data_IF_944870236942
#
_entry.id   IF_944870236942
#
_cell.length_a   1.000
_cell.length_b   1.000
_cell.length_c   1.000
_cell.angle_alpha   90.00
_cell.angle_beta   90.00
_cell.angle_gamma   90.00
#
_symmetry.space_group_name_H-M   'P 1'
#
loop_
_entity.id
_entity.type
_entity.pdbx_description
1 polymer ?
#
# COMPACT_ATOMS: atom_id res chain seq x y z
N UNK A 1 37.91 34.14 -20.69
CA UNK A 1 38.12 33.21 -18.95
C UNK A 1 37.05 33.22 -18.24
N UNK A 2 36.98 32.04 -18.32
CA UNK A 2 35.46 31.37 -17.35
C UNK A 2 35.81 31.78 -16.15
N UNK A 3 35.03 32.68 -15.04
CA UNK A 3 35.08 32.38 -13.48
C UNK A 3 34.00 31.54 -13.11
N UNK A 4 34.81 31.04 -12.29
CA UNK A 4 34.45 29.44 -11.90
C UNK A 4 34.12 29.99 -10.59
N UNK A 5 32.85 30.62 -10.30
CA UNK A 5 32.82 31.08 -9.09
C UNK A 5 33.09 29.77 -7.62
N UNK A 6 33.23 30.05 -6.68
CA UNK A 6 33.71 29.07 -5.26
C UNK A 6 32.51 28.58 -5.05
N UNK A 7 31.82 27.17 -5.36
CA UNK A 7 31.43 26.53 -4.03
C UNK A 7 31.37 27.23 -2.75
N UNK A 8 30.72 27.83 -1.84
CA UNK A 8 31.50 28.10 -0.32
C UNK A 8 30.33 26.64 0.05
N UNK A 9 31.27 25.95 0.88
CA UNK A 9 30.79 24.55 1.57
C UNK A 9 29.78 24.97 2.99
N UNK A 10 28.69 24.51 2.96
CA UNK A 10 27.44 24.36 3.74
C UNK A 10 27.99 24.31 5.43
N UNK A 11 27.75 25.56 6.33
CA UNK A 11 28.32 25.52 7.48
C UNK A 11 27.91 24.27 8.27
N UNK A 12 28.20 23.09 8.83
CA UNK A 12 28.37 22.09 9.88
C UNK A 12 27.69 22.64 11.35
N UNK A 13 26.58 22.51 11.35
CA UNK A 13 26.18 22.72 13.15
C UNK A 13 25.72 22.14 13.95
N UNK A 14 26.53 22.25 15.21
CA UNK A 14 26.36 21.20 16.39
C UNK A 14 25.58 21.97 17.50
N UNK A 15 24.02 21.36 17.78
CA UNK A 15 23.64 22.34 18.59
C UNK A 15 22.40 21.54 19.61
N UNK A 16 22.55 21.55 20.66
CA UNK A 16 21.19 20.69 21.45
C UNK A 16 20.16 22.06 22.08
N UNK A 17 20.74 23.23 21.72
CA UNK A 17 19.33 24.29 21.78
C UNK A 17 18.62 24.35 20.54
N UNK A 18 16.91 24.13 20.76
CA UNK A 18 15.98 24.44 19.93
C UNK A 18 16.38 26.20 19.04
N UNK A 19 16.94 25.97 17.60
CA UNK A 19 17.17 27.29 17.04
C UNK A 19 16.29 27.28 15.41
N UNK A 20 15.57 28.42 15.27
CA UNK A 20 14.96 28.98 14.29
C UNK A 20 16.27 28.81 12.95
N UNK A 21 16.32 27.65 12.07
CA UNK A 21 17.39 28.20 10.98
C UNK A 21 16.64 28.93 9.36
N UNK A 22 17.19 29.52 8.88
CA UNK A 22 17.23 29.87 7.65
C UNK A 22 17.81 29.81 6.57
N UNK A 23 17.95 29.29 5.56
CA UNK A 23 19.35 28.91 4.55
C UNK A 23 19.03 28.20 3.43
N UNK A 24 19.44 28.19 2.47
CA UNK A 24 19.54 27.36 1.16
C UNK A 24 20.20 25.58 1.60
N UNK A 25 21.25 25.86 2.86
CA UNK A 25 21.57 24.25 2.58
C UNK A 25 22.12 24.35 3.88
N UNK A 26 21.53 23.25 5.10
CA UNK A 26 22.42 23.30 6.24
C UNK A 26 22.33 22.22 6.46
N UNK A 27 23.57 21.75 7.47
CA UNK A 27 23.61 20.35 8.00
C UNK A 27 23.68 20.56 9.17
N UNK A 28 23.01 19.76 9.77
CA UNK A 28 22.98 19.54 11.58
C UNK A 28 23.27 18.19 11.60
N UNK A 29 23.70 18.21 12.94
CA UNK A 29 23.97 16.94 13.69
C UNK A 29 23.80 17.33 14.87
N UNK A 30 23.16 15.89 15.46
CA UNK A 30 22.47 15.60 16.78
C UNK A 30 21.60 16.52 17.49
N UNK A 31 20.60 17.00 16.17
CA UNK A 31 20.30 17.87 17.28
C UNK A 31 18.24 17.36 18.04
N UNK A 32 17.72 18.89 18.99
CA UNK A 32 17.05 18.23 19.52
C UNK A 32 16.07 19.38 19.13
N UNK A 33 14.48 19.29 18.54
CA UNK A 33 13.73 20.00 18.12
C UNK A 33 14.33 21.34 17.07
N UNK A 34 15.15 21.23 16.04
CA UNK A 34 15.00 22.09 15.39
C UNK A 34 14.76 22.33 14.31
N UNK A 35 14.27 23.87 14.09
CA UNK A 35 12.65 24.48 13.29
C UNK A 35 13.62 24.82 11.87
N UNK A 36 13.77 24.22 11.16
CA UNK A 36 13.55 24.97 9.84
C UNK A 36 12.54 25.30 8.85
N UNK A 37 12.77 26.36 8.06
CA UNK A 37 11.72 27.27 7.03
C UNK A 37 12.06 27.38 6.01
N UNK A 38 11.27 26.76 4.87
CA UNK A 38 11.43 27.77 3.67
C UNK A 38 13.08 26.98 3.16
N UNK A 39 13.59 25.76 3.73
CA UNK A 39 14.68 25.30 3.41
C UNK A 39 14.89 24.72 1.53
N UNK A 40 16.07 24.59 1.18
CA UNK A 40 16.74 23.79 -0.22
C UNK A 40 17.63 22.80 0.56
N UNK A 41 17.19 21.55 0.44
CA UNK A 41 18.34 20.09 0.40
C UNK A 41 18.94 20.07 2.03
N UNK A 42 17.72 20.58 3.20
CA UNK A 42 18.39 20.44 4.35
C UNK A 42 18.88 19.10 4.69
N UNK A 43 20.20 18.53 5.07
CA UNK A 43 20.47 17.72 6.02
C UNK A 43 20.75 17.57 7.84
N UNK A 44 19.69 16.62 7.99
CA UNK A 44 19.86 16.20 9.35
C UNK A 44 20.00 14.85 9.42
N UNK A 45 20.81 14.41 10.51
CA UNK A 45 21.64 13.58 11.11
C UNK A 45 21.36 13.40 12.91
N UNK A 46 20.36 12.32 13.14
CA UNK A 46 20.46 11.56 14.40
C UNK A 46 19.67 12.92 14.92
N UNK A 47 18.44 13.46 14.49
CA UNK A 47 17.51 14.54 15.39
C UNK A 47 16.57 14.01 15.82
N UNK A 48 15.73 14.44 16.65
CA UNK A 48 14.61 14.28 17.53
C UNK A 48 13.61 15.39 17.39
N UNK A 49 11.96 15.22 16.67
CA UNK A 49 11.69 15.83 16.80
C UNK A 49 11.56 17.36 16.23
N UNK A 50 12.54 17.35 15.03
CA UNK A 50 12.66 17.90 13.89
C UNK A 50 11.15 18.36 13.06
N UNK A 51 11.40 20.15 12.81
CA UNK A 51 9.75 20.47 12.72
C UNK A 51 10.53 20.85 10.94
N UNK A 52 10.01 20.79 9.88
CA UNK A 52 10.55 21.19 8.31
C UNK A 52 8.83 21.86 7.66
N UNK A 53 9.29 23.30 7.44
CA UNK A 53 7.77 23.60 7.00
C UNK A 53 8.48 24.56 5.32
N UNK A 54 7.90 24.11 4.25
CA UNK A 54 7.91 24.04 3.24
C UNK A 54 9.51 23.55 2.76
N UNK A 55 9.79 22.61 2.88
CA UNK A 55 10.99 21.95 2.05
C UNK A 55 11.40 21.55 0.69
N UNK A 56 12.46 21.76 0.29
CA UNK A 56 12.60 21.09 -1.05
C UNK A 56 13.89 20.35 -1.11
N UNK A 57 14.01 19.23 -0.99
CA UNK A 57 14.89 17.42 -1.31
C UNK A 57 15.72 17.79 0.16
N UNK A 58 14.37 17.53 1.53
CA UNK A 58 14.89 17.22 2.66
C UNK A 58 15.53 16.08 2.68
N UNK A 59 16.76 15.55 3.56
CA UNK A 59 17.22 14.50 3.92
C UNK A 59 17.65 14.17 5.51
N UNK A 60 16.74 13.51 6.03
CA UNK A 60 16.89 12.70 7.83
C UNK A 60 17.62 11.68 7.32
N UNK A 61 18.40 11.48 8.58
CA UNK A 61 19.48 10.25 8.56
C UNK A 61 18.79 10.19 10.51
N UNK A 62 18.54 8.88 10.58
CA UNK A 62 18.51 8.41 12.24
C UNK A 62 17.21 9.43 12.66
N UNK A 63 16.14 9.47 12.58
CA UNK A 63 15.12 10.83 13.31
C UNK A 63 14.12 9.99 13.74
N UNK A 64 13.99 10.96 15.16
CA UNK A 64 12.52 10.32 15.71
C UNK A 64 11.54 11.49 15.95
N UNK A 65 10.33 11.06 15.24
CA UNK A 65 8.87 12.16 15.30
C UNK A 65 9.37 13.45 14.53
N UNK A 66 10.12 13.00 13.22
CA UNK A 66 10.15 13.86 12.34
C UNK A 66 8.41 15.14 12.09
N UNK A 67 8.45 16.08 12.07
CA UNK A 67 7.05 16.91 11.67
C UNK A 67 7.56 17.67 10.10
N UNK A 68 7.00 17.23 9.09
CA UNK A 68 7.11 17.56 7.69
C UNK A 68 5.70 18.12 7.28
N UNK A 69 5.68 19.55 7.18
CA UNK A 69 4.45 20.38 6.43
C UNK A 69 4.87 20.71 5.26
N UNK A 70 4.50 20.57 4.36
CA UNK A 70 4.60 20.81 2.72
C UNK A 70 6.00 20.40 1.99
N UNK A 71 6.32 19.16 1.73
CA UNK A 71 7.99 18.86 1.16
C UNK A 71 7.90 18.24 -0.20
N UNK A 72 8.72 18.20 -0.70
CA UNK A 72 9.04 17.62 -2.29
C UNK A 72 10.37 17.31 -2.15
N UNK A 73 10.20 15.53 -2.74
CA UNK A 73 11.35 14.59 -2.30
C UNK A 73 12.06 14.62 -1.55
N UNK A 74 11.34 14.29 -0.05
CA UNK A 74 11.99 14.11 1.24
C UNK A 74 12.21 12.47 0.64
N UNK A 75 13.54 12.63 1.80
CA UNK A 75 14.14 11.28 1.64
C UNK A 75 14.40 11.03 3.62
N UNK A 76 13.52 10.07 3.79
CA UNK A 76 14.09 9.76 5.21
C UNK A 76 14.87 8.54 5.49
N UNK A 77 15.85 8.11 5.97
CA UNK A 77 15.99 6.68 6.59
C UNK A 77 16.83 6.38 7.92
N UNK A 78 15.35 5.33 8.17
CA UNK A 78 15.48 4.77 9.68
C UNK A 78 15.20 5.91 10.43
N UNK A 79 13.43 6.24 10.29
CA UNK A 79 12.48 6.96 11.09
C UNK A 79 11.63 6.71 12.03
N UNK A 80 11.29 6.71 12.94
CA UNK A 80 10.48 6.41 14.36
C UNK A 80 9.36 7.60 14.44
N UNK A 81 8.08 7.32 13.57
CA UNK A 81 7.22 8.09 13.99
C UNK A 81 6.44 9.06 13.40
N UNK A 82 7.49 9.15 11.81
CA UNK A 82 7.62 10.48 10.76
C UNK A 82 6.61 11.45 10.22
N UNK A 83 5.51 12.09 10.82
CA UNK A 83 4.48 12.72 10.15
C UNK A 83 4.41 13.43 9.41
N UNK A 84 4.01 13.77 8.08
CA UNK A 84 4.06 14.00 6.67
C UNK A 84 2.62 14.55 6.45
N UNK A 85 2.55 16.15 6.16
CA UNK A 85 1.52 16.35 5.71
C UNK A 85 1.61 17.17 4.51
N UNK A 86 1.32 17.25 3.48
CA UNK A 86 1.09 17.56 2.01
C UNK A 86 2.44 17.07 1.89
N UNK A 87 3.04 15.80 0.88
CA UNK A 87 3.98 15.79 0.74
C UNK A 87 4.61 14.99 -0.84
N UNK A 88 5.13 15.54 -1.84
CA UNK A 88 5.40 15.12 -3.25
C UNK A 88 6.50 13.78 -2.62
N UNK A 89 6.60 12.80 -4.04
CA UNK A 89 7.56 11.67 -3.86
C UNK A 89 8.22 11.89 -2.30
N UNK A 90 7.90 11.54 -1.36
CA UNK A 90 8.70 11.17 0.21
C UNK A 90 9.20 9.40 -0.55
N UNK A 91 10.29 9.94 -0.06
CA UNK A 91 11.07 8.31 0.27
C UNK A 91 11.40 7.80 1.50
N UNK A 92 11.20 6.58 1.91
CA UNK A 92 11.02 6.16 3.42
C UNK A 92 11.71 5.00 3.46
N UNK A 93 13.28 4.81 4.29
CA UNK A 93 13.24 3.57 4.27
C UNK A 93 13.57 3.17 5.77
N UNK A 94 13.20 2.13 5.96
CA UNK A 94 13.09 1.41 7.29
C UNK A 94 12.37 2.62 8.43
N UNK A 95 10.76 2.68 8.39
CA UNK A 95 9.78 3.49 9.09
C UNK A 95 9.41 2.90 9.97
N UNK A 96 8.99 3.03 11.23
CA UNK A 96 8.05 2.60 12.12
C UNK A 96 6.94 3.49 12.42
N UNK A 97 5.57 3.27 12.24
CA UNK A 97 4.48 4.07 12.51
C UNK A 97 4.71 5.53 11.62
N UNK A 98 4.67 5.30 10.15
CA UNK A 98 5.13 6.49 9.28
C UNK A 98 3.57 6.86 9.28
N UNK A 99 3.04 8.45 9.10
CA UNK A 99 1.92 9.12 9.15
C UNK A 99 1.51 10.10 7.97
N UNK A 100 1.56 9.70 6.83
CA UNK A 100 1.22 10.37 5.95
C UNK A 100 -0.46 10.77 5.18
N UNK A 101 -0.60 11.96 5.62
CA UNK A 101 -2.25 12.79 5.43
C UNK A 101 -2.59 12.74 3.78
N UNK A 102 -1.22 13.12 2.75
CA UNK A 102 -2.11 13.73 1.65
C UNK A 102 -0.87 13.53 0.92
N UNK A 103 -0.31 12.43 -0.04
CA UNK A 103 1.02 12.27 -0.84
C UNK A 103 0.45 11.70 -2.22
N UNK A 104 1.04 12.62 -2.98
CA UNK A 104 0.84 11.88 -4.65
C UNK A 104 2.06 10.46 -5.18
N UNK A 105 3.25 10.52 -5.01
CA UNK A 105 3.94 9.34 -4.85
C UNK A 105 4.65 9.12 -3.80
N UNK A 106 4.02 8.67 -2.46
CA UNK A 106 4.96 7.93 -1.66
C UNK A 106 5.64 6.24 -2.40
N UNK A 107 7.11 6.62 -1.54
CA UNK A 107 7.65 5.22 -1.89
C UNK A 107 7.90 4.65 -0.36
N UNK A 108 7.87 3.79 0.08
CA UNK A 108 7.77 2.94 1.20
C UNK A 108 8.61 1.41 0.84
N UNK A 109 10.12 1.21 1.80
CA UNK A 109 10.77 -0.06 1.39
C UNK A 109 10.71 -0.43 2.53
N UNK A 110 10.82 -0.49 3.64
CA UNK A 110 10.28 -1.11 5.03
C UNK A 110 9.15 -0.06 5.69
N UNK A 111 8.19 -0.74 6.37
CA UNK A 111 7.13 -0.03 7.31
C UNK A 111 6.40 -0.66 8.09
N UNK A 112 6.88 -0.83 9.46
CA UNK A 112 5.81 -1.27 10.30
C UNK A 112 4.80 0.03 10.78
N UNK A 113 3.72 -0.95 10.49
CA UNK A 113 2.47 0.34 11.20
C UNK A 113 1.83 1.33 10.05
N UNK A 114 2.74 1.78 8.74
CA UNK A 114 2.31 3.05 8.05
C UNK A 114 0.70 3.17 8.22
N UNK A 115 0.32 4.46 8.21
CA UNK A 115 -0.99 4.92 7.59
C UNK A 115 -1.38 6.30 7.20
N UNK A 116 -1.99 5.90 6.03
CA UNK A 116 -1.78 6.80 4.84
C UNK A 116 -3.76 7.02 5.07
N UNK A 117 -3.75 8.64 4.65
CA UNK A 117 -5.16 9.05 4.59
C UNK A 117 -5.62 9.41 3.17
N UNK A 118 -4.46 9.67 2.11
CA UNK A 118 -4.49 9.70 0.69
C UNK A 118 -3.46 9.62 0.18
N UNK A 119 -3.16 8.91 -1.14
CA UNK A 119 -2.64 9.04 -2.09
C UNK A 119 -2.57 8.48 -3.30
N UNK A 120 -1.94 9.36 -4.63
CA UNK A 120 -2.23 9.40 -6.02
C UNK A 120 -1.59 7.90 -6.66
N UNK A 121 0.08 7.27 -5.88
CA UNK A 121 0.38 6.43 -6.34
C UNK A 121 1.56 6.01 -5.30
N UNK A 122 0.70 5.16 -4.45
CA UNK A 122 1.65 4.23 -3.39
C UNK A 122 2.56 3.01 -3.65
N UNK A 123 3.85 3.05 -3.65
CA UNK A 123 4.58 2.04 -3.65
C UNK A 123 4.91 1.74 -2.15
N UNK A 124 4.84 0.10 -2.29
CA UNK A 124 4.91 -0.31 -0.50
C UNK A 124 5.96 -1.63 -0.67
N UNK A 125 7.20 -1.72 -0.77
CA UNK A 125 7.83 -2.90 -0.62
C UNK A 125 7.63 -4.41 0.39
N UNK A 126 7.51 -3.82 1.61
CA UNK A 126 7.06 -4.56 2.56
C UNK A 126 6.65 -3.36 3.47
N UNK A 127 5.25 -3.96 4.39
CA UNK A 127 4.82 -3.97 5.80
C UNK A 127 3.96 -4.91 6.54
N UNK A 128 4.45 -4.57 7.44
CA UNK A 128 3.48 -5.69 8.82
C UNK A 128 2.28 -5.34 8.73
N UNK A 129 1.71 -3.73 8.48
CA UNK A 129 0.26 -3.76 8.83
C UNK A 129 -0.05 -2.29 8.42
N UNK A 130 -0.64 -2.15 6.77
CA UNK A 130 -0.62 -0.85 6.10
C UNK A 130 -2.00 -0.67 6.60
N UNK A 131 -2.38 0.82 7.05
CA UNK A 131 -3.69 1.12 7.48
C UNK A 131 -3.89 2.21 5.71
N UNK A 132 -4.48 1.78 4.69
CA UNK A 132 -4.95 3.04 3.58
C UNK A 132 -6.06 3.59 3.61
N UNK A 133 -6.88 4.83 3.63
CA UNK A 133 -7.89 5.05 3.68
C UNK A 133 -8.82 5.18 1.85
N UNK A 134 -7.73 6.11 0.93
CA UNK A 134 -7.93 5.91 -0.60
C UNK A 134 -6.55 6.03 -1.02
N UNK A 135 -6.47 5.68 -2.04
CA UNK A 135 -5.75 5.58 -3.07
C UNK A 135 -5.88 5.38 -4.56
N UNK A 136 -5.66 5.99 -5.58
CA UNK A 136 -5.97 5.94 -7.15
C UNK A 136 -5.43 4.32 -7.94
N UNK A 137 -3.38 4.68 -7.00
CA UNK A 137 -2.67 2.89 -7.60
C UNK A 137 -1.92 2.77 -6.43
N UNK A 138 -2.11 1.94 -6.04
CA UNK A 138 -1.08 0.77 -4.92
C UNK A 138 -0.49 -0.45 -5.37
N UNK A 139 0.62 -0.14 -5.04
CA UNK A 139 1.38 -1.73 -5.08
C UNK A 139 1.93 -1.87 -4.35
N UNK A 140 2.02 -3.20 -3.61
CA UNK A 140 2.40 -4.08 -2.51
C UNK A 140 3.24 -5.04 -3.00
N UNK A 141 4.36 -5.11 -2.16
CA UNK A 141 5.18 -6.60 -2.98
C UNK A 141 4.84 -7.17 -1.57
N UNK A 142 4.84 -7.27 0.03
CA UNK A 142 5.07 -8.42 0.88
C UNK A 142 4.15 -7.60 2.02
N UNK A 143 2.68 -7.92 2.37
CA UNK A 143 2.23 -7.53 3.99
C UNK A 143 1.51 -8.56 4.60
N UNK A 144 1.89 -8.67 5.85
CA UNK A 144 1.07 -9.55 6.56
C UNK A 144 -0.56 -9.30 6.89
N UNK A 145 -0.74 -7.45 7.48
CA UNK A 145 -1.95 -7.08 7.40
C UNK A 145 -2.63 -5.71 6.52
N UNK A 146 -3.52 -6.02 5.36
CA UNK A 146 -3.70 -4.08 4.95
C UNK A 146 -5.23 -4.49 5.30
N UNK A 147 -5.27 -2.66 5.82
CA UNK A 147 -6.82 -2.40 5.73
C UNK A 147 -6.87 -1.45 4.78
N UNK A 148 -7.49 -1.52 3.36
CA UNK A 148 -7.90 -0.77 2.56
C UNK A 148 -9.42 0.01 2.20
N UNK A 149 -9.57 0.89 2.52
CA UNK A 149 -11.03 1.52 2.21
C UNK A 149 -11.44 1.79 0.88
N UNK A 150 -10.48 2.55 0.03
CA UNK A 150 -11.09 2.68 -1.43
C UNK A 150 -9.50 2.43 -2.63
N UNK A 151 -9.75 1.89 -3.41
CA UNK A 151 -8.62 2.19 -4.68
C UNK A 151 -9.08 2.06 -5.78
N UNK A 152 -8.40 2.56 -7.05
CA UNK A 152 -9.21 2.57 -8.15
C UNK A 152 -8.09 1.10 -8.75
N UNK A 153 -6.78 1.10 -8.87
CA UNK A 153 -5.99 0.36 -8.88
C UNK A 153 -5.40 -0.50 -7.88
N UNK A 154 -5.04 -1.58 -7.48
CA UNK A 154 -4.69 -2.27 -6.71
C UNK A 154 -3.51 -3.25 -7.17
N UNK A 155 -2.38 -3.86 -6.92
CA UNK A 155 -1.52 -4.91 -7.13
C UNK A 155 -1.16 -5.21 -5.82
N UNK A 156 -1.28 -6.39 -5.62
CA UNK A 156 -0.53 -7.43 -3.98
C UNK A 156 -0.29 -8.38 -4.69
N UNK A 157 1.36 -8.38 -4.25
CA UNK A 157 1.78 -9.89 -5.01
C UNK A 157 1.90 -11.10 -3.95
N UNK A 158 2.07 -10.79 -2.06
CA UNK A 158 2.08 -11.65 -1.16
C UNK A 158 1.29 -10.93 -0.01
N UNK A 159 0.53 -11.90 0.34
CA UNK A 159 -0.12 -11.30 1.77
C UNK A 159 -1.21 -11.91 2.38
N UNK A 160 -1.48 -11.77 3.81
CA UNK A 160 -1.86 -12.25 4.66
C UNK A 160 -2.84 -11.39 4.88
N UNK A 161 -4.30 -11.88 5.13
CA UNK A 161 -5.58 -11.19 5.78
C UNK A 161 -5.40 -9.84 5.24
N UNK A 162 -5.69 -9.62 4.01
CA UNK A 162 -5.74 -8.13 3.45
C UNK A 162 -7.29 -7.90 3.47
N UNK A 163 -7.86 -6.99 4.11
CA UNK A 163 -9.23 -6.60 3.81
C UNK A 163 -9.54 -5.01 2.86
N UNK A 164 -10.36 -5.38 1.99
CA UNK A 164 -10.66 -4.66 0.65
C UNK A 164 -11.85 -4.04 0.74
N UNK A 165 -12.20 -2.79 1.01
CA UNK A 165 -13.94 -2.54 1.26
C UNK A 165 -13.95 -2.15 -0.21
N UNK A 166 -13.57 -1.15 -1.13
CA UNK A 166 -13.54 -1.34 -2.52
C UNK A 166 -12.89 -0.74 -3.48
N UNK A 167 -12.68 -1.85 -4.40
CA UNK A 167 -11.42 -1.26 -5.88
C UNK A 167 -12.32 -1.57 -7.10
N UNK A 168 -11.58 -1.31 -7.81
CA UNK A 168 -11.88 -1.16 -9.11
C UNK A 168 -11.19 -2.20 -9.99
N UNK A 169 -10.11 -1.96 -9.46
CA UNK A 169 -9.39 -2.83 -10.34
C UNK A 169 -8.29 -4.06 -9.61
N UNK A 170 -8.45 -4.79 -9.58
CA UNK A 170 -7.42 -5.52 -8.26
C UNK A 170 -6.92 -6.87 -8.43
N UNK A 171 -5.65 -6.82 -8.22
CA UNK A 171 -4.51 -8.07 -8.51
C UNK A 171 -3.99 -8.46 -7.28
N UNK A 172 -4.66 -9.74 -6.67
CA UNK A 172 -3.71 -10.28 -6.02
C UNK A 172 -3.13 -11.67 -6.63
N UNK A 173 -1.82 -11.51 -6.25
CA UNK A 173 -1.21 -13.00 -6.35
C UNK A 173 -1.34 -13.42 -4.54
N UNK A 174 -0.69 -14.40 -4.68
CA UNK A 174 -0.53 -15.25 -3.43
C UNK A 174 -0.92 -15.19 -2.02
N UNK A 175 -2.06 -15.04 -1.91
CA UNK A 175 -3.23 -14.52 -1.03
C UNK A 175 -3.87 -15.44 0.50
N UNK A 176 -3.42 -15.25 1.37
CA UNK A 176 -4.34 -16.09 2.20
C UNK A 176 -4.85 -15.07 3.07
N UNK A 177 -6.17 -15.79 3.17
CA UNK A 177 -7.38 -15.12 3.69
C UNK A 177 -7.76 -13.67 3.27
N UNK A 178 -7.65 -13.25 2.21
CA UNK A 178 -8.29 -11.85 2.11
C UNK A 178 -9.50 -11.75 1.90
N UNK A 179 -10.13 -10.86 2.55
CA UNK A 179 -11.65 -9.89 2.09
C UNK A 179 -11.99 -9.18 1.42
N UNK A 180 -13.09 -9.13 0.57
CA UNK A 180 -13.25 -8.25 -0.13
C UNK A 180 -14.98 -7.92 0.28
N UNK A 181 -15.00 -7.03 0.23
CA UNK A 181 -16.56 -6.37 0.08
C UNK A 181 -16.95 -5.99 -0.59
N UNK A 182 -16.82 -5.14 -1.53
CA UNK A 182 -17.11 -4.54 -2.80
C UNK A 182 -15.64 -4.62 -3.82
N UNK A 183 -15.99 -5.04 -5.00
CA UNK A 183 -14.76 -5.35 -6.19
C UNK A 183 -15.36 -5.32 -7.35
N UNK A 184 -14.87 -4.55 -8.32
CA UNK A 184 -15.03 -4.69 -10.40
C UNK A 184 -13.82 -5.28 -10.67
N UNK A 185 -14.40 -6.56 -11.61
CA UNK A 185 -12.68 -7.18 -12.18
C UNK A 185 -12.08 -7.52 -10.62
N UNK A 186 -12.08 -8.28 -9.72
CA UNK A 186 -10.80 -9.28 -9.13
C UNK A 186 -9.78 -10.67 -9.76
N UNK A 187 -8.71 -10.08 -9.75
CA UNK A 187 -8.09 -11.61 -10.11
C UNK A 187 -7.42 -11.95 -8.84
N UNK A 188 -7.53 -13.33 -8.68
CA UNK A 188 -6.91 -13.77 -7.73
C UNK A 188 -6.31 -14.76 -8.08
N UNK A 189 -4.93 -15.48 -8.11
CA UNK A 189 -4.32 -16.35 -8.34
C UNK A 189 -3.64 -16.74 -7.19
N UNK A 190 -3.84 -17.96 -6.73
CA UNK A 190 -3.25 -18.69 -5.49
C UNK A 190 -4.08 -18.27 -4.26
N UNK A 191 -4.72 -18.37 -4.14
CA UNK A 191 -5.49 -18.24 -2.91
C UNK A 191 -5.75 -19.18 -1.69
N UNK A 192 -5.91 -18.72 -0.32
CA UNK A 192 -6.16 -19.45 0.59
C UNK A 192 -7.35 -19.41 1.19
N UNK A 193 -8.79 -19.68 1.18
CA UNK A 193 -9.56 -19.23 2.31
C UNK A 193 -10.28 -17.31 1.59
N UNK A 194 -10.24 -17.09 0.56
CA UNK A 194 -10.70 -15.87 -0.19
C UNK A 194 -12.44 -15.90 0.38
N UNK A 195 -12.71 -14.89 0.78
CA UNK A 195 -13.70 -14.32 1.20
C UNK A 195 -14.14 -12.94 0.54
N UNK A 196 -15.04 -12.71 -0.28
CA UNK A 196 -16.04 -11.68 -1.23
C UNK A 196 -17.37 -11.94 -1.08
N UNK A 197 -17.90 -10.42 -1.05
CA UNK A 197 -19.09 -10.05 -0.42
C UNK A 197 -20.19 -10.01 -1.93
N UNK A 198 -19.79 -8.70 -2.53
CA UNK A 198 -20.30 -8.49 -3.54
C UNK A 198 -18.66 -8.34 -4.83
N UNK A 199 -18.96 -9.17 -5.63
CA UNK A 199 -18.10 -9.27 -6.90
C UNK A 199 -18.58 -8.81 -8.11
N UNK A 200 -17.93 -8.13 -9.50
CA UNK A 200 -18.64 -8.16 -10.54
C UNK A 200 -16.92 -8.90 -11.52
N UNK A 201 -17.75 -9.41 -12.02
CA UNK A 201 -16.76 -10.32 -13.24
C UNK A 201 -15.56 -10.76 -12.35
N UNK A 202 -15.38 -11.21 -10.96
CA UNK A 202 -13.90 -11.88 -10.49
C UNK A 202 -13.37 -13.16 -11.30
N UNK A 203 -12.20 -13.12 -11.08
CA UNK A 203 -11.25 -14.22 -12.51
C UNK A 203 -10.53 -14.56 -11.42
N UNK A 204 -10.87 -16.34 -10.98
CA UNK A 204 -10.42 -16.64 -9.67
C UNK A 204 -9.63 -17.79 -9.98
N UNK A 205 -7.83 -18.09 -9.94
CA UNK A 205 -7.16 -19.69 -10.71
C UNK A 205 -6.52 -19.67 -9.21
N UNK A 206 -6.49 -21.37 -9.49
CA UNK A 206 -5.96 -22.09 -7.67
C UNK A 206 -6.46 -21.22 -6.74
N UNK A 207 -7.55 -21.46 -6.18
CA UNK A 207 -8.46 -21.23 -4.96
C UNK A 207 -8.47 -22.57 -4.06
N UNK A 208 -8.25 -22.09 -2.96
CA UNK A 208 -8.82 -23.16 -1.87
C UNK A 208 -9.41 -22.16 -0.97
N UNK A 209 -10.76 -23.04 -0.42
CA UNK A 209 -12.20 -22.93 0.39
C UNK A 209 -12.44 -21.51 0.41
N UNK A 210 -12.88 -21.33 -1.46
CA UNK A 210 -13.84 -19.61 -1.14
C UNK A 210 -15.04 -19.63 -0.51
N UNK A 211 -15.80 -18.43 -0.52
CA UNK A 211 -16.65 -18.26 -0.18
C UNK A 211 -17.17 -16.99 -0.43
N UNK A 212 -17.99 -17.20 -1.64
CA UNK A 212 -18.79 -16.33 -2.52
C UNK A 212 -20.02 -15.89 -2.31
N UNK A 213 -20.39 -14.58 -1.57
CA UNK A 213 -21.87 -14.12 -1.65
C UNK A 213 -22.32 -13.64 -2.47
N UNK A 214 -22.31 -12.45 -3.21
CA UNK A 214 -23.00 -12.31 -4.58
C UNK A 214 -22.08 -12.24 -5.48
N UNK A 215 -22.05 -12.33 -6.87
CA UNK A 215 -21.73 -12.37 -8.09
C UNK A 215 -22.59 -12.14 -9.02
N UNK A 216 -21.98 -11.10 -10.13
CA UNK A 216 -22.78 -10.93 -11.62
C UNK A 216 -22.47 -11.84 -12.43
N UNK A 217 -20.70 -12.78 -12.24
CA UNK A 217 -20.35 -13.03 -13.34
C UNK A 217 -19.37 -13.53 -12.87
N UNK A 218 -18.53 -15.17 -12.80
CA UNK A 218 -17.60 -15.60 -12.12
C UNK A 218 -16.69 -16.40 -13.20
N UNK A 219 -15.36 -16.55 -13.11
CA UNK A 219 -14.67 -17.28 -13.97
C UNK A 219 -13.61 -18.17 -12.38
N UNK A 220 -13.95 -19.66 -12.09
CA UNK A 220 -12.98 -20.11 -11.41
C UNK A 220 -12.40 -21.37 -12.04
N UNK A 221 -11.52 -21.00 -12.00
CA UNK A 221 -10.45 -22.25 -12.56
C UNK A 221 -9.30 -23.09 -11.27
N UNK A 222 -9.11 -24.28 -11.16
CA UNK A 222 -8.64 -24.77 -10.16
C UNK A 222 -8.94 -24.26 -8.62
N UNK A 223 -10.12 -24.90 -8.48
CA UNK A 223 -10.53 -24.61 -6.77
C UNK A 223 -11.27 -25.62 -6.32
N UNK A 224 -11.10 -25.62 -5.07
CA UNK A 224 -10.82 -26.54 -3.98
C UNK A 224 -11.89 -26.26 -3.09
N UNK A 225 -13.15 -26.62 -3.12
CA UNK A 225 -13.94 -26.64 -1.76
C UNK A 225 -14.75 -25.07 -1.85
N UNK A 226 -15.19 -24.75 -3.26
CA UNK A 226 -15.90 -23.30 -3.17
C UNK A 226 -17.10 -23.69 -2.56
N UNK A 227 -17.69 -22.01 -2.23
CA UNK A 227 -19.16 -21.93 -1.20
C UNK A 227 -19.25 -20.94 -1.91
N UNK A 228 -20.76 -21.08 -2.54
CA UNK A 228 -21.27 -19.87 -3.58
C UNK A 228 -23.01 -19.82 -3.18
N UNK A 229 -23.08 -18.64 -2.64
CA UNK A 229 -24.65 -17.94 -2.37
C UNK A 229 -25.45 -17.69 -3.12
N UNK A 230 -24.94 -16.35 -4.05
CA UNK A 230 -26.14 -16.11 -4.81
C UNK A 230 -25.26 -15.25 -6.06
N UNK A 231 -25.32 -16.04 -7.64
CA UNK A 231 -24.91 -15.40 -8.79
C UNK A 231 -26.53 -15.53 -9.43
N UNK A 232 -26.21 -13.84 -9.26
CA UNK A 232 -27.69 -13.36 -10.04
C UNK A 232 -27.38 -12.76 -11.55
N UNK A 233 -27.38 -12.81 -12.82
CA UNK A 233 -27.58 -12.13 -14.13
C UNK A 233 -28.16 -12.73 -14.87
N UNK A 234 -29.69 -12.28 -15.47
CA UNK A 234 -29.98 -12.62 -17.13
C UNK A 234 -29.10 -12.36 -17.90
N UNK A 235 -28.28 -13.28 -18.60
CA UNK A 235 -26.99 -12.94 -19.42
C UNK A 235 -25.95 -13.18 -19.27
N UNK A 236 -25.62 -13.12 -17.58
CA UNK A 236 -24.16 -13.29 -17.56
C UNK A 236 -23.96 -15.05 -17.47
N UNK A 237 -22.35 -15.09 -17.73
CA UNK A 237 -21.88 -16.39 -17.99
C UNK A 237 -20.93 -16.77 -16.24
N UNK A 238 -21.40 -17.70 -16.09
CA UNK A 238 -20.59 -18.49 -14.90
C UNK A 238 -19.96 -19.58 -15.15
N UNK A 239 -18.57 -19.64 -15.47
CA UNK A 239 -17.66 -20.99 -15.79
C UNK A 239 -17.12 -21.57 -14.69
N UNK A 240 -17.52 -22.25 -13.96
CA UNK A 240 -16.63 -23.28 -12.89
C UNK A 240 -16.18 -24.65 -13.26
N UNK A 241 -14.64 -24.40 -13.12
CA UNK A 241 -14.06 -25.90 -12.72
C UNK A 241 -13.34 -25.72 -11.84
N UNK A 242 -13.75 -26.69 -10.61
CA UNK A 242 -13.65 -27.40 -9.70
C UNK A 242 -13.09 -28.74 -9.63
N UNK A 243 -12.14 -28.95 -8.55
CA UNK A 243 -12.10 -30.43 -8.45
C UNK A 243 -12.42 -31.09 -7.47
N UNK A 244 -13.14 -30.49 -6.49
CA UNK A 244 -14.19 -30.91 -5.24
C UNK A 244 -15.74 -30.53 -5.75
N UNK A 245 -16.77 -31.07 -5.00
CA UNK A 245 -17.65 -30.84 -4.70
C UNK A 245 -18.05 -29.66 -4.55
N UNK A 246 -18.63 -28.65 -5.15
CA UNK A 246 -19.33 -27.05 -5.09
C UNK A 246 -20.61 -27.29 -4.38
N UNK A 247 -20.82 -26.41 -3.04
CA UNK A 247 -22.15 -26.39 -2.51
C UNK A 247 -22.32 -24.86 -2.89
N UNK A 248 -23.40 -24.58 -3.89
CA UNK A 248 -24.39 -23.62 -4.96
C UNK A 248 -25.63 -23.87 -4.17
N UNK A 249 -25.99 -22.25 -3.45
CA UNK A 249 -27.46 -22.54 -3.04
C UNK A 249 -28.50 -21.37 -3.59
N UNK A 250 -27.65 -21.01 -4.82
CA UNK A 250 -28.84 -20.73 -6.14
C UNK A 250 -27.99 -19.94 -6.99
N UNK A 251 -28.29 -20.55 -8.61
CA UNK A 251 -27.60 -20.02 -9.32
C UNK A 251 -28.72 -20.00 -11.04
N UNK A 252 -28.61 -19.06 -11.67
CA UNK A 252 -29.50 -18.89 -13.08
C UNK A 252 -28.73 -19.45 -14.25
N UNK A 253 -27.69 -19.73 -14.40
CA UNK A 253 -26.88 -20.00 -15.57
C UNK A 253 -25.37 -20.92 -14.95
N UNK A 254 -25.75 -22.19 -14.84
CA UNK A 254 -24.00 -22.78 -14.33
C UNK A 254 -23.80 -23.63 -15.64
N UNK A 255 -22.41 -23.59 -15.92
CA UNK A 255 -21.55 -24.44 -16.90
C UNK A 255 -20.85 -24.98 -15.95
N UNK A 256 -20.98 -25.97 -15.85
CA UNK A 256 -20.45 -27.22 -14.62
C UNK A 256 -19.19 -27.98 -15.31
N UNK A 257 -18.72 -27.93 -15.49
CA UNK A 257 -17.34 -28.67 -15.90
C UNK A 257 -16.34 -29.16 -14.82
N UNK A 258 -16.53 -30.37 -14.27
CA UNK A 258 -15.94 -30.92 -13.10
C UNK A 258 -14.63 -31.87 -14.18
N UNK A 259 -13.48 -32.27 -13.84
CA UNK A 259 -12.88 -32.56 -13.91
C UNK A 259 -12.62 -34.09 -13.93
N UNK A 260 -13.04 -34.83 -15.01
CA UNK A 260 -13.35 -36.20 -14.48
C UNK A 260 -12.13 -37.27 -14.49
N UNK A 261 -10.59 -36.78 -14.48
CA UNK A 261 -9.55 -37.57 -14.43
C UNK A 261 -8.95 -37.19 -12.96
N UNK A 262 -10.02 -36.89 -11.82
CA UNK A 262 -9.21 -36.62 -10.57
C UNK A 262 -10.50 -37.94 -9.72
N UNK A 263 -11.34 -38.11 -10.39
CA UNK A 263 -12.23 -39.37 -9.93
C UNK A 263 -12.14 -41.08 -10.43
N UNK A 264 -10.69 -41.13 -10.87
CA UNK A 264 -10.11 -42.86 -11.44
C UNK A 264 -9.61 -43.28 -9.92
N UNK A 265 -10.25 -44.47 -9.60
CA UNK A 265 -9.11 -44.96 -8.73
C UNK A 265 -7.97 -45.21 -8.68
#
# INVERSE_FOLDING_TARGET
>A
MYHVSPTTPSPTIWSQDPRSYSGPSEQLHSSTAPQLYSSTAPQLHSSTAPQLHSSTAPQLYSSTAPQLHSSTALQLHSSTAPQLHSSTAPQLHSSTAPQLYSSSAPQLYSSTAPQLLSSTALQLYSSTALQLHSSTALQLHSSTALQLYSSTALQLHSSTAPQLHSSTALQLHSSTAPQLYSSTAPQLHSSTAPQHHSSTAPQLHSTTALQLHSSTALQLHNSIAPQLHSSTAPGGSTAVHAMTPSLIHSSTALQLRVDPRLFMP
#
